data_IF_971110149993
#
_entry.id   IF_971110149993
#
_cell.length_a   1.000
_cell.length_b   1.000
_cell.length_c   1.000
_cell.angle_alpha   90.00
_cell.angle_beta   90.00
_cell.angle_gamma   90.00
#
_symmetry.space_group_name_H-M   'P 1'
#
loop_
_entity.id
_entity.type
_entity.pdbx_description
1 polymer ?
#
# COMPACT_ATOMS: atom_id res chain seq x y z
N UNK A 1 -10.75 -6.33 22.76
CA UNK A 1 -11.45 -5.53 22.49
C UNK A 1 -12.69 -6.94 21.76
N UNK A 2 -13.58 -6.72 21.83
CA UNK A 2 -14.77 -7.13 21.16
C UNK A 2 -15.44 -6.43 19.99
N UNK A 3 -16.26 -7.27 18.88
CA UNK A 3 -16.87 -6.41 18.12
C UNK A 3 -17.90 -5.28 18.34
N UNK A 4 -18.34 -5.57 19.31
CA UNK A 4 -19.16 -4.55 19.76
C UNK A 4 -18.47 -2.87 19.66
N UNK A 5 -17.55 -3.71 20.94
CA UNK A 5 -16.48 -2.33 20.93
C UNK A 5 -15.78 -1.48 19.62
N UNK A 6 -15.42 -2.69 18.93
CA UNK A 6 -14.47 -2.11 17.84
C UNK A 6 -15.72 -1.04 17.11
N UNK A 7 -16.75 -2.03 16.63
CA UNK A 7 -18.15 -1.01 15.81
C UNK A 7 -18.15 0.85 16.67
N UNK A 8 -18.29 0.14 17.87
CA UNK A 8 -18.98 2.17 18.30
C UNK A 8 -17.63 2.45 18.72
N UNK A 9 -16.02 2.64 18.59
CA UNK A 9 -15.55 3.48 17.86
C UNK A 9 -14.65 3.52 16.73
N UNK A 10 -15.17 2.92 15.55
CA UNK A 10 -14.57 3.50 13.97
C UNK A 10 -16.23 3.41 13.39
N UNK A 11 -17.35 3.62 13.90
CA UNK A 11 -18.44 3.61 13.35
C UNK A 11 -18.64 5.02 12.70
N UNK A 12 -18.14 6.19 13.14
CA UNK A 12 -18.62 7.50 13.21
C UNK A 12 -17.27 8.11 12.17
N UNK A 13 -16.21 7.69 11.95
CA UNK A 13 -14.90 7.84 11.58
C UNK A 13 -15.23 8.43 9.95
N UNK A 14 -14.85 9.80 9.92
CA UNK A 14 -14.90 10.91 8.50
C UNK A 14 -13.70 10.06 7.60
N UNK A 15 -14.01 10.34 6.42
CA UNK A 15 -13.15 10.10 4.90
C UNK A 15 -12.03 11.12 5.05
N UNK A 16 -11.55 10.84 5.43
CA UNK A 16 -9.70 11.63 5.75
C UNK A 16 -9.55 11.26 7.37
N UNK A 17 -10.19 10.86 8.23
CA UNK A 17 -9.71 10.74 9.40
C UNK A 17 -8.76 9.24 9.57
N UNK A 18 -8.35 9.07 10.83
CA UNK A 18 -7.10 8.35 11.20
C UNK A 18 -7.71 7.41 12.10
N UNK A 19 -7.53 6.22 11.89
CA UNK A 19 -7.44 5.34 13.01
C UNK A 19 -5.60 4.28 12.90
N UNK A 20 -5.70 3.12 13.96
CA UNK A 20 -4.70 2.34 14.24
C UNK A 20 -5.03 1.09 14.07
N UNK A 21 -4.60 0.06 13.52
CA UNK A 21 -5.56 -1.10 14.00
C UNK A 21 -4.56 -2.00 12.88
N UNK A 22 -3.87 -3.31 13.43
CA UNK A 22 -2.66 -4.17 13.47
C UNK A 22 -1.29 -3.17 13.51
N UNK A 23 -0.21 -4.35 14.05
CA UNK A 23 1.42 -3.16 14.31
C UNK A 23 2.15 -3.97 13.09
N UNK A 24 3.51 -2.92 12.64
CA UNK A 24 4.13 -3.67 11.67
C UNK A 24 5.75 -3.35 12.14
N UNK A 25 6.74 -3.57 11.41
CA UNK A 25 7.67 -2.88 11.43
C UNK A 25 7.93 -1.83 11.40
N UNK A 26 8.15 -0.72 12.11
CA UNK A 26 8.49 0.77 11.44
C UNK A 26 9.59 1.84 11.28
N UNK A 27 10.75 0.86 12.35
CA UNK A 27 12.20 1.40 12.71
C UNK A 27 12.97 0.64 12.15
N UNK A 28 13.79 1.69 11.68
CA UNK A 28 15.05 1.19 10.73
C UNK A 28 15.92 -0.56 12.03
N UNK A 29 15.73 -0.81 12.60
CA UNK A 29 15.54 -2.36 13.45
C UNK A 29 14.88 -2.75 13.62
N UNK A 30 13.58 -2.94 12.86
CA UNK A 30 12.76 -3.69 13.20
C UNK A 30 11.88 -3.75 13.95
N UNK A 31 11.90 -2.67 15.22
CA UNK A 31 11.10 -2.49 16.01
C UNK A 31 9.45 -2.53 15.16
N UNK A 32 8.58 -3.03 15.66
CA UNK A 32 6.90 -2.68 15.54
C UNK A 32 6.51 -1.38 16.21
N UNK A 33 5.00 -0.94 15.48
CA UNK A 33 4.20 0.19 15.91
C UNK A 33 3.16 -0.06 14.92
N UNK A 34 2.03 0.38 15.97
CA UNK A 34 0.89 0.00 15.54
C UNK A 34 1.07 0.88 14.02
N UNK A 35 0.14 0.46 13.33
CA UNK A 35 -0.15 0.92 11.56
C UNK A 35 -1.24 2.06 12.17
N UNK A 36 -1.05 3.42 11.04
CA UNK A 36 -2.01 4.07 11.03
C UNK A 36 -2.62 3.85 9.75
N UNK A 37 -3.59 3.82 9.52
CA UNK A 37 -4.59 3.68 8.50
C UNK A 37 -5.41 4.99 8.23
N UNK A 38 -4.71 5.52 7.21
CA UNK A 38 -6.52 6.71 6.30
C UNK A 38 -7.80 6.05 6.07
N UNK A 39 -8.82 6.59 6.96
CA UNK A 39 -9.91 6.08 6.22
C UNK A 39 -10.46 7.03 5.01
N UNK A 40 -10.32 6.38 4.06
CA UNK A 40 -11.26 6.51 2.85
C UNK A 40 -12.60 6.50 2.33
N UNK A 41 -13.39 5.08 2.67
CA UNK A 41 -14.76 5.61 2.78
C UNK A 41 -15.31 4.96 4.16
N UNK A 42 -16.41 4.95 4.54
CA UNK A 42 -16.64 4.61 5.64
C UNK A 42 -18.46 4.28 5.36
N UNK A 43 -18.72 3.60 5.31
CA UNK A 43 -20.47 2.66 5.42
C UNK A 43 -21.28 2.92 6.40
N UNK A 44 -20.59 3.00 7.61
CA UNK A 44 -21.19 2.73 8.89
C UNK A 44 -21.03 1.26 9.77
N UNK A 45 -20.79 0.41 8.95
CA UNK A 45 -20.20 -0.65 9.05
C UNK A 45 -19.15 -1.62 8.27
N UNK A 46 -18.60 -0.57 7.92
CA UNK A 46 -17.50 -1.47 6.40
C UNK A 46 -16.28 0.23 6.50
N UNK A 47 -15.11 -0.03 6.58
CA UNK A 47 -14.43 0.79 6.37
C UNK A 47 -13.60 0.36 5.36
N UNK A 48 -13.11 1.02 4.42
CA UNK A 48 -12.00 1.53 3.15
C UNK A 48 -10.82 1.81 4.27
N UNK A 49 -9.93 1.61 4.08
CA UNK A 49 -8.63 2.03 4.94
C UNK A 49 -7.56 2.01 3.71
N UNK A 50 -6.41 3.41 3.63
CA UNK A 50 -4.97 2.78 3.15
C UNK A 50 -3.96 3.33 3.87
N UNK A 51 -3.16 2.25 4.44
CA UNK A 51 -1.49 2.79 5.23
C UNK A 51 -0.98 4.09 5.00
N UNK A 52 -0.87 5.20 6.07
CA UNK A 52 -0.92 6.37 5.92
C UNK A 52 0.52 6.34 5.66
N UNK A 53 1.39 5.65 5.62
CA UNK A 53 3.10 5.47 5.31
C UNK A 53 3.00 4.23 4.62
N UNK A 54 3.64 4.32 3.39
CA UNK A 54 4.55 3.11 3.15
C UNK A 54 5.31 2.45 4.13
N UNK A 55 4.98 1.16 4.26
CA UNK A 55 5.22 0.38 5.40
C UNK A 55 6.57 -0.76 5.15
N UNK A 56 6.89 -1.12 3.84
CA UNK A 56 7.64 -1.66 3.53
C UNK A 56 8.14 -1.70 1.82
N UNK A 57 9.38 -1.84 1.35
CA UNK A 57 9.65 -1.93 0.07
C UNK A 57 9.65 -3.47 -0.48
N UNK A 58 9.22 -3.65 -2.01
CA UNK A 58 9.13 -5.02 -2.46
C UNK A 58 8.46 -4.36 -3.71
N UNK A 59 9.51 -5.21 -4.70
CA UNK A 59 9.43 -5.84 -6.33
C UNK A 59 7.39 -5.81 -6.44
N UNK A 60 7.22 -5.04 -7.57
CA UNK A 60 5.96 -5.84 -7.97
C UNK A 60 6.26 -7.55 -8.04
N UNK A 61 7.35 -7.85 -8.85
CA UNK A 61 7.22 -9.69 -9.16
C UNK A 61 9.14 -9.64 -8.62
N UNK A 62 9.35 -10.72 -8.30
CA UNK A 62 10.40 -11.43 -8.05
C UNK A 62 11.22 -11.22 -6.55
N UNK A 63 11.63 -12.44 -6.30
CA UNK A 63 12.36 -12.08 -4.78
C UNK A 63 13.60 -12.16 -4.54
N UNK A 64 14.61 -12.05 -5.64
CA UNK A 64 15.85 -12.29 -5.59
C UNK A 64 16.93 -10.71 -5.50
N UNK A 65 17.72 -10.92 -4.81
CA UNK A 65 18.96 -9.24 -5.09
C UNK A 65 19.91 -9.09 -6.73
N UNK A 66 19.51 -10.52 -7.55
CA UNK A 66 20.45 -10.28 -8.75
C UNK A 66 19.66 -10.05 -9.65
N UNK A 67 17.59 -10.03 -9.81
CA UNK A 67 17.19 -8.77 -10.44
C UNK A 67 17.78 -7.89 -10.83
N UNK A 68 17.45 -7.41 -12.57
CA UNK A 68 18.04 -6.20 -13.10
C UNK A 68 16.73 -5.77 -13.37
N UNK A 69 16.47 -4.49 -13.94
CA UNK A 69 14.88 -3.88 -14.34
C UNK A 69 15.08 -4.55 -16.20
N UNK A 70 15.99 -5.84 -16.35
CA UNK A 70 15.83 -6.24 -17.50
C UNK A 70 15.01 -7.58 -17.61
N UNK A 71 15.19 -7.96 -16.03
CA UNK A 71 14.49 -9.23 -15.64
C UNK A 71 13.22 -9.49 -15.69
N UNK A 72 12.34 -8.22 -15.70
CA UNK A 72 11.33 -8.26 -15.57
C UNK A 72 10.14 -9.01 -16.76
N UNK A 73 9.16 -9.41 -16.21
CA UNK A 73 8.45 -10.30 -17.62
C UNK A 73 7.39 -10.42 -17.20
N UNK A 74 6.37 -11.11 -17.93
CA UNK A 74 4.78 -10.77 -18.25
C UNK A 74 4.10 -11.22 -16.70
N UNK A 75 3.29 -10.82 -16.28
CA UNK A 75 2.90 -11.02 -14.57
C UNK A 75 1.74 -10.39 -14.83
N UNK A 76 0.49 -10.81 -14.15
CA UNK A 76 -0.95 -10.34 -13.42
C UNK A 76 -0.80 -9.62 -12.35
N UNK A 77 -1.30 -9.06 -11.72
CA UNK A 77 -1.59 -8.58 -9.99
C UNK A 77 -1.80 -10.13 -9.87
N UNK A 78 -2.93 -10.91 -10.21
CA UNK A 78 -3.26 -12.54 -9.57
C UNK A 78 -2.24 -13.22 -9.09
N UNK A 79 -1.26 -13.27 -9.86
CA UNK A 79 0.06 -14.33 -10.17
C UNK A 79 1.32 -13.53 -9.17
N UNK A 80 1.07 -12.07 -9.32
CA UNK A 80 2.57 -11.98 -8.65
C UNK A 80 2.96 -11.77 -7.19
N UNK A 81 4.00 -11.43 -7.21
CA UNK A 81 4.91 -12.31 -5.68
C UNK A 81 4.04 -11.25 -4.77
N UNK A 82 3.95 -9.90 -4.91
CA UNK A 82 3.51 -8.89 -4.20
C UNK A 82 2.07 -9.03 -3.43
N UNK A 83 1.49 -9.37 -4.48
CA UNK A 83 0.12 -10.00 -3.84
C UNK A 83 0.16 -11.32 -2.71
N UNK A 84 0.90 -12.17 -3.07
CA UNK A 84 1.46 -13.16 -2.23
C UNK A 84 1.74 -12.53 -1.36
N UNK A 85 2.55 -12.12 -1.09
CA UNK A 85 3.65 -11.25 0.27
C UNK A 85 2.32 -10.67 1.25
N UNK A 86 1.32 -9.73 0.19
CA UNK A 86 0.38 -9.10 1.10
C UNK A 86 -0.52 -9.53 1.75
N UNK A 87 -1.05 -11.14 0.80
CA UNK A 87 -2.36 -11.90 1.67
C UNK A 87 -1.54 -12.91 2.75
N UNK A 88 0.05 -13.59 2.73
CA UNK A 88 0.64 -14.58 3.32
C UNK A 88 1.35 -13.45 4.45
N UNK A 89 2.82 -13.88 4.04
CA UNK A 89 3.54 -13.14 5.56
C UNK A 89 3.08 -11.51 5.87
N UNK A 90 2.93 -10.47 5.18
CA UNK A 90 2.03 -9.18 5.93
C UNK A 90 0.91 -9.67 6.38
N UNK A 91 -0.11 -10.13 6.07
CA UNK A 91 -1.68 -10.37 6.67
C UNK A 91 -1.11 -11.10 7.91
N UNK A 92 -0.40 -11.77 8.23
CA UNK A 92 0.21 -12.89 9.27
C UNK A 92 0.80 -12.04 9.75
N UNK A 93 1.96 -11.04 9.47
CA UNK A 93 2.96 -10.01 10.67
C UNK A 93 2.30 -9.02 11.27
N UNK A 94 1.35 -8.42 10.55
CA UNK A 94 0.37 -7.73 10.91
C UNK A 94 -0.87 -7.72 11.64
N UNK A 95 -1.36 -8.79 11.55
CA UNK A 95 -2.53 -8.79 12.25
C UNK A 95 -2.77 -10.00 13.19
N UNK A 96 -3.30 -10.05 14.76
CA UNK A 96 -3.55 -11.03 15.56
C UNK A 96 -4.66 -11.36 15.00
N UNK A 97 -4.87 -12.74 15.21
CA UNK A 97 -5.77 -13.88 15.14
C UNK A 97 -7.47 -13.15 15.63
N UNK A 98 -7.61 -12.20 16.88
CA UNK A 98 -8.67 -11.39 17.09
C UNK A 98 -8.96 -10.28 16.08
N UNK A 99 -7.66 -9.43 15.10
CA UNK A 99 -8.10 -8.80 14.19
C UNK A 99 -8.85 -9.07 12.70
N UNK A 100 -8.18 -10.24 12.95
CA UNK A 100 -8.28 -10.77 11.68
C UNK A 100 -9.81 -11.08 11.09
N UNK A 101 -10.54 -11.98 12.50
CA UNK A 101 -11.74 -11.56 11.69
C UNK A 101 -12.51 -10.60 11.43
N UNK A 102 -12.35 -9.29 11.71
CA UNK A 102 -12.39 -8.06 10.71
C UNK A 102 -12.40 -7.59 9.64
N UNK A 103 -11.50 -8.44 9.03
CA UNK A 103 -10.97 -8.34 7.55
C UNK A 103 -11.77 -9.59 6.45
N UNK A 104 -12.38 -8.64 5.73
CA UNK A 104 -13.27 -9.35 4.87
C UNK A 104 -12.35 -9.63 3.73
N UNK A 105 -12.59 -11.09 2.84
CA UNK A 105 -11.83 -11.00 1.49
C UNK A 105 -12.55 -10.10 0.10
N UNK A 106 -12.00 -9.03 -0.32
CA UNK A 106 -12.39 -8.06 -0.85
C UNK A 106 -12.45 -8.10 -2.61
N UNK A 107 -13.19 -8.25 -3.16
CA UNK A 107 -13.21 -8.37 -5.03
C UNK A 107 -12.06 -7.17 -5.40
N UNK A 108 -10.93 -7.72 -5.60
CA UNK A 108 -10.00 -6.86 -6.54
C UNK A 108 -10.44 -6.93 -7.96
N UNK A 109 -10.84 -6.02 -8.75
CA UNK A 109 -10.64 -5.57 -10.15
C UNK A 109 -9.54 -4.51 -10.80
N UNK A 110 -9.41 -4.80 -11.71
CA UNK A 110 -8.82 -3.87 -12.70
C UNK A 110 -7.33 -4.51 -12.52
N UNK A 111 -6.94 -5.60 -12.42
CA UNK A 111 -5.79 -6.08 -12.48
C UNK A 111 -5.09 -7.05 -13.77
N UNK A 112 -5.42 -6.60 -14.51
CA UNK A 112 -4.44 -6.80 -15.89
C UNK A 112 -5.62 -7.37 -17.31
N UNK A 113 -5.47 -6.90 -18.12
CA UNK A 113 -6.58 -7.02 -19.79
C UNK A 113 -6.35 -9.32 -19.47
N UNK A 114 -7.81 -9.63 -19.12
CA UNK A 114 -7.96 -10.75 -19.34
C UNK A 114 -7.72 -11.70 -18.20
N UNK A 115 -7.32 -11.02 -16.96
CA UNK A 115 -6.55 -11.17 -15.71
C UNK A 115 -8.15 -11.33 -14.74
N UNK A 116 -8.42 -12.24 -14.54
CA UNK A 116 -9.92 -12.44 -13.76
C UNK A 116 -9.52 -11.32 -12.45
N UNK A 117 -11.08 -11.31 -11.84
CA UNK A 117 -11.07 -10.72 -10.64
C UNK A 117 -10.42 -11.06 -9.32
N UNK A 118 -9.86 -11.01 -8.24
CA UNK A 118 -9.18 -11.65 -7.26
C UNK A 118 -9.77 -11.42 -5.86
N UNK A 119 -9.82 -12.21 -4.72
CA UNK A 119 -10.13 -12.28 -3.57
C UNK A 119 -9.06 -11.75 -2.59
N UNK A 120 -8.81 -10.70 -2.36
CA UNK A 120 -7.65 -10.07 -1.30
C UNK A 120 -8.61 -9.91 -0.10
N UNK A 121 -7.26 -9.91 0.97
CA UNK A 121 -7.89 -9.17 2.28
C UNK A 121 -6.69 -8.26 2.55
N UNK A 122 -5.74 -8.35 2.13
CA UNK A 122 -4.92 -6.95 1.99
C UNK A 122 -4.55 -6.19 0.38
N UNK A 123 -4.99 -5.34 -0.20
CA UNK A 123 -4.31 -5.24 -1.57
C UNK A 123 -4.06 -4.02 -1.58
N UNK A 124 -3.33 -3.52 -2.98
CA UNK A 124 -2.73 -2.04 -3.61
C UNK A 124 -4.20 -1.78 -4.00
N UNK A 125 -4.14 -0.39 -4.16
CA UNK A 125 -5.18 0.40 -4.90
C UNK A 125 -4.74 0.04 -6.55
N UNK A 126 -6.08 0.31 -7.26
CA UNK A 126 -6.23 0.62 -8.61
C UNK A 126 -5.95 1.65 -8.87
N UNK A 127 -5.50 2.13 -9.96
CA UNK A 127 -5.34 3.03 -10.94
C UNK A 127 -6.72 4.00 -10.88
N UNK A 128 -7.83 3.10 -10.95
CA UNK A 128 -9.35 3.79 -11.20
C UNK A 128 -9.49 4.33 -9.60
N UNK A 129 -9.15 3.61 -8.68
CA UNK A 129 -9.57 3.61 -7.23
C UNK A 129 -9.07 4.83 -7.20
N UNK A 130 -7.65 5.11 -7.10
CA UNK A 130 -6.71 6.40 -6.65
C UNK A 130 -7.17 7.22 -7.24
N UNK A 131 -7.67 7.63 -8.31
CA UNK A 131 -8.26 8.56 -9.38
C UNK A 131 -9.28 9.09 -8.49
N UNK A 132 -10.49 7.97 -8.46
CA UNK A 132 -12.10 7.94 -7.85
C UNK A 132 -11.78 9.07 -6.40
N UNK A 133 -10.56 8.39 -5.59
CA UNK A 133 -10.77 9.10 -4.34
C UNK A 133 -9.85 10.28 -4.07
N UNK A 134 -9.33 10.51 -5.22
CA UNK A 134 -8.12 11.44 -5.50
C UNK A 134 -9.15 13.13 -5.36
N UNK A 135 -10.69 12.26 -5.76
CA UNK A 135 -11.73 13.62 -6.70
C UNK A 135 -12.26 14.04 -5.49
N UNK A 136 -12.65 12.95 -3.79
CA UNK A 136 -12.90 13.40 -2.54
C UNK A 136 -11.93 13.72 -1.66
N UNK A 137 -11.01 13.31 -1.50
CA UNK A 137 -9.86 13.52 -0.92
C UNK A 137 -9.00 14.12 -1.14
N UNK A 138 -8.68 14.84 -2.62
CA UNK A 138 -7.64 15.73 -3.37
C UNK A 138 -6.70 15.09 -3.08
N UNK A 139 -5.46 15.62 -4.45
CA UNK A 139 -4.29 14.90 -4.74
C UNK A 139 -3.53 14.76 -3.53
N UNK A 140 -3.30 15.13 -2.71
CA UNK A 140 -2.36 15.35 -1.22
C UNK A 140 -2.65 13.23 -0.88
N UNK A 141 -3.30 12.78 -1.10
CA UNK A 141 -3.93 11.38 -0.76
C UNK A 141 -2.45 10.48 -1.23
N UNK A 142 -2.04 10.89 -2.41
CA UNK A 142 -1.01 10.55 -3.11
C UNK A 142 0.19 10.40 -3.09
N UNK A 143 0.25 11.84 -2.21
CA UNK A 143 2.08 11.40 -1.02
C UNK A 143 1.95 10.69 -0.57
N UNK A 144 2.72 10.10 -0.04
CA UNK A 144 3.44 9.37 0.64
C UNK A 144 5.09 9.22 1.27
N UNK A 145 5.22 9.92 2.61
CA UNK A 145 6.49 8.87 3.10
C UNK A 145 6.94 7.95 3.55
N UNK A 146 8.00 6.73 3.58
CA UNK A 146 8.33 5.56 4.27
C UNK A 146 8.30 5.93 5.58
N UNK A 147 8.45 4.59 6.03
CA UNK A 147 8.83 4.33 7.45
C UNK A 147 10.22 3.98 7.20
N UNK A 148 10.82 3.98 8.35
CA UNK A 148 12.83 4.10 8.77
C UNK A 148 12.78 2.97 7.68
N UNK A 149 11.88 1.55 8.10
CA UNK A 149 11.87 0.24 8.20
C UNK A 149 11.69 -0.11 6.78
N UNK A 150 10.81 0.88 5.80
CA UNK A 150 10.80 0.60 4.62
C UNK A 150 12.17 1.08 3.57
N UNK A 151 13.09 2.04 4.25
CA UNK A 151 14.15 2.69 4.15
C UNK A 151 15.39 1.76 4.16
N UNK A 152 15.02 0.78 5.11
CA UNK A 152 16.30 -0.47 5.23
C UNK A 152 16.41 -1.27 4.37
N UNK A 153 17.62 -1.28 3.60
CA UNK A 153 17.88 -2.30 2.59
C UNK A 153 17.70 -3.73 2.98
N UNK A 154 16.63 -4.28 2.17
CA UNK A 154 16.15 -6.03 2.44
C UNK A 154 16.88 -7.06 1.75
N UNK A 155 17.57 -8.63 2.40
CA UNK A 155 18.21 -9.53 1.53
C UNK A 155 17.59 -9.57 0.25
N UNK A 156 16.25 -9.82 -0.06
CA UNK A 156 16.44 -9.05 -1.74
C UNK A 156 16.16 -8.34 -2.35
N UNK A 157 17.09 -7.12 -1.69
CA UNK A 157 17.54 -6.37 -2.30
C UNK A 157 16.77 -5.29 -2.74
N UNK A 158 15.56 -5.27 -2.23
CA UNK A 158 15.11 -4.33 -2.01
C UNK A 158 15.06 -3.08 -1.13
N UNK A 159 15.01 -1.46 -1.26
CA UNK A 159 15.31 -0.62 -0.45
C UNK A 159 14.22 0.59 -0.89
N UNK A 160 13.83 1.21 0.04
CA UNK A 160 12.68 2.23 -0.58
C UNK A 160 13.55 3.49 -1.30
N UNK A 161 13.37 3.56 -2.29
CA UNK A 161 14.08 5.35 -2.72
C UNK A 161 13.36 6.38 -2.44
N UNK A 162 13.73 7.46 -1.51
CA UNK A 162 13.40 8.32 -1.32
C UNK A 162 13.54 9.62 -2.25
N UNK A 163 12.90 10.32 -2.94
CA UNK A 163 13.11 11.10 -3.59
C UNK A 163 13.73 12.62 -3.10
N UNK A 164 15.47 12.84 -2.75
CA UNK A 164 15.95 13.58 -2.35
C UNK A 164 16.39 14.56 -3.22
N UNK A 165 15.56 15.42 -4.32
CA UNK A 165 16.23 16.42 -5.49
C UNK A 165 16.18 18.00 -5.09
N UNK A 166 15.55 18.32 -4.03
CA UNK A 166 15.40 19.76 -3.30
C UNK A 166 14.16 20.03 -4.20
N UNK A 167 13.93 19.59 -4.88
CA UNK A 167 12.11 20.24 -5.31
C UNK A 167 10.69 20.09 -4.14
N UNK A 168 10.58 20.93 -3.30
CA UNK A 168 9.51 21.16 -2.27
C UNK A 168 8.31 20.10 -2.26
N UNK A 169 7.49 20.41 -3.89
CA UNK A 169 6.61 19.48 -4.65
C UNK A 169 6.83 18.35 -4.22
N UNK A 170 7.75 17.53 -3.39
CA UNK A 170 8.06 16.12 -3.25
C UNK A 170 8.05 15.91 -2.15
N UNK A 171 7.80 17.19 -1.23
CA UNK A 171 7.85 16.83 0.16
C UNK A 171 6.57 16.88 0.90
N UNK A 172 5.96 16.26 1.99
CA UNK A 172 5.27 16.16 3.36
C UNK A 172 6.00 17.35 4.60
N UNK A 173 5.10 17.87 5.06
CA UNK A 173 5.05 18.56 6.02
C UNK A 173 4.31 17.43 7.11
N UNK A 174 5.19 16.40 8.50
CA UNK A 174 4.60 15.69 9.22
C UNK A 174 5.59 16.18 10.41
N UNK A 175 4.49 16.43 11.62
CA UNK A 175 5.05 16.92 12.78
C UNK A 175 6.12 18.07 12.88
N UNK A 176 6.12 18.55 11.93
CA UNK A 176 6.70 19.48 11.78
C UNK A 176 8.37 19.59 10.91
N UNK A 177 8.60 18.15 10.62
CA UNK A 177 9.97 17.81 9.94
C UNK A 177 8.78 17.30 8.71
N UNK A 178 9.89 18.10 7.58
CA UNK A 178 9.78 17.65 6.38
C UNK A 178 10.41 16.21 6.23
N UNK A 179 9.71 15.57 5.33
CA UNK A 179 9.84 13.79 4.98
C UNK A 179 9.51 14.01 3.48
N UNK A 180 10.63 13.79 2.65
CA UNK A 180 10.46 13.49 1.39
C UNK A 180 9.99 12.14 0.65
N UNK A 181 8.50 12.55 -0.29
CA UNK A 181 7.80 11.24 -0.82
C UNK A 181 8.22 10.24 -1.54
N UNK A 182 7.97 9.09 -1.53
CA UNK A 182 8.70 8.41 -2.82
C UNK A 182 7.61 7.35 -3.18
N UNK A 183 7.96 6.37 -4.11
CA UNK A 183 7.16 5.57 -5.22
C UNK A 183 6.13 4.46 -4.95
N UNK A 184 4.97 4.38 -5.00
CA UNK A 184 4.19 3.56 -4.34
C UNK A 184 3.39 2.16 -5.75
N UNK A 185 3.60 0.99 -5.44
CA UNK A 185 2.95 0.40 -6.75
C UNK A 185 1.34 0.93 -6.26
N UNK A 186 0.79 0.52 -7.42
CA UNK A 186 -0.71 0.03 -7.71
C UNK A 186 -1.00 -1.11 -8.11
N UNK A 187 -1.97 -1.76 -8.25
CA UNK A 187 -2.48 -3.19 -8.81
C UNK A 187 -2.55 -3.47 -10.07
N UNK A 188 -3.15 -2.47 -10.34
CA UNK A 188 -3.80 -2.08 -12.24
C UNK A 188 -1.90 -2.74 -13.04
N UNK A 189 -2.59 -3.21 -14.11
CA UNK A 189 -1.35 -3.62 -15.03
C UNK A 189 -0.44 -2.37 -15.59
N UNK A 190 0.36 -1.99 -16.18
CA UNK A 190 0.79 -0.68 -17.11
C UNK A 190 0.55 -1.08 -18.28
N UNK A 191 0.98 -0.60 -19.00
CA UNK A 191 1.53 -0.20 -20.15
C UNK A 191 1.64 -1.08 -21.41
N UNK A 192 2.73 -2.43 -20.16
CA UNK A 192 2.94 -3.50 -21.17
C UNK A 192 2.78 -4.25 -20.05
N UNK A 193 2.52 -5.75 -20.38
CA UNK A 193 2.44 -7.03 -19.83
C UNK A 193 3.36 -7.01 -18.24
N UNK A 194 4.80 -6.66 -18.84
CA UNK A 194 5.91 -6.72 -17.44
C UNK A 194 5.90 -5.20 -16.76
N UNK A 195 4.99 -4.50 -16.45
CA UNK A 195 4.72 -3.60 -16.24
C UNK A 195 3.67 -3.17 -14.93
N UNK A 196 3.55 -2.53 -14.17
CA UNK A 196 2.69 -1.99 -13.62
C UNK A 196 2.40 -0.78 -12.90
N UNK A 197 1.28 0.17 -12.44
CA UNK A 197 0.80 1.04 -11.76
C UNK A 197 1.76 1.79 -10.96
N UNK A 198 1.98 3.01 -11.09
CA UNK A 198 2.17 3.05 -9.74
C UNK A 198 2.42 4.93 -9.25
N UNK A 199 2.31 5.66 -8.47
CA UNK A 199 2.28 7.13 -7.55
C UNK A 199 3.58 7.58 -7.37
N UNK A 200 3.94 8.43 -8.11
CA UNK A 200 5.03 9.02 -7.81
C UNK A 200 5.48 10.03 -6.72
N UNK A 201 6.41 10.81 -6.49
CA UNK A 201 6.64 12.03 -5.02
C UNK A 201 5.48 13.00 -5.35
N UNK A 202 5.32 13.52 -7.05
CA UNK A 202 4.88 14.67 -7.14
C UNK A 202 3.38 14.35 -7.36
N UNK A 203 2.42 13.33 -6.90
CA UNK A 203 0.91 12.92 -7.17
C UNK A 203 0.68 12.16 -8.28
N UNK A 204 2.01 11.86 -9.54
CA UNK A 204 1.33 11.49 -10.27
C UNK A 204 1.02 9.91 -10.39
N UNK A 205 0.32 9.57 -11.12
CA UNK A 205 -0.16 8.33 -11.84
C UNK A 205 0.18 7.73 -12.91
N UNK A 206 1.30 6.88 -13.16
CA UNK A 206 1.84 6.45 -14.03
C UNK A 206 1.94 5.00 -14.38
N UNK A 207 1.77 4.37 -15.53
CA UNK A 207 1.75 3.21 -15.81
C UNK A 207 2.81 2.60 -16.47
N UNK A 208 4.20 2.96 -16.89
CA UNK A 208 5.58 2.64 -17.03
C UNK A 208 5.93 1.71 -16.12
N UNK A 209 6.10 0.70 -15.03
CA UNK A 209 6.87 1.01 -13.82
C UNK A 209 7.63 -0.70 -14.07
N UNK A 210 8.62 -0.56 -14.43
CA UNK A 210 8.94 -1.90 -14.45
C UNK A 210 8.96 -3.05 -13.20
N UNK A 211 8.27 -4.05 -13.59
CA UNK A 211 7.61 -5.02 -12.26
C UNK A 211 9.12 -5.36 -11.25
N UNK A 212 10.14 -5.37 -11.80
CA UNK A 212 11.34 -6.11 -10.93
C UNK A 212 11.86 -4.90 -10.38
N UNK A 213 11.58 -3.55 -10.53
CA UNK A 213 12.09 -2.18 -10.02
C UNK A 213 11.72 -2.41 -8.43
N UNK A 214 13.16 -2.42 -7.47
CA UNK A 214 13.30 -2.54 -6.34
C UNK A 214 13.35 -1.65 -4.97
N UNK A 215 13.06 0.16 -6.09
CA UNK A 215 13.15 0.90 -4.98
C UNK A 215 11.71 1.70 -5.21
N UNK A 216 10.51 0.60 -4.86
CA UNK A 216 9.13 1.47 -4.73
C UNK A 216 8.52 0.66 -3.81
N UNK A 217 7.59 1.27 -3.09
CA UNK A 217 7.25 1.20 -1.61
C UNK A 217 5.77 0.44 -2.11
N UNK A 218 5.14 -0.05 -0.76
CA UNK A 218 4.14 -0.88 -0.48
C UNK A 218 3.31 0.20 0.54
N UNK A 219 1.90 0.34 0.00
CA UNK A 219 0.78 1.09 0.73
C UNK A 219 0.09 0.19 0.63
N UNK A 220 -0.79 -0.42 1.88
CA UNK A 220 -1.35 -1.57 1.92
C UNK A 220 -3.03 -0.41 2.20
N UNK A 221 -3.82 -1.39 1.08
CA UNK A 221 -5.65 -1.16 1.31
C UNK A 221 -5.91 -2.16 2.29
N UNK A 222 -7.62 -1.91 2.66
CA UNK A 222 -7.88 -3.01 3.45
C UNK A 222 -9.76 -2.65 3.19
N UNK A 223 -9.89 -3.82 3.52
CA UNK A 223 -11.52 -3.47 4.35
C UNK A 223 -11.70 -3.89 5.22
N UNK A 224 -11.95 -3.40 6.78
CA UNK A 224 -12.80 -3.35 8.13
C UNK A 224 -13.90 -3.52 8.26
N UNK A 225 -14.73 -4.51 8.51
CA UNK A 225 -15.70 -4.72 8.82
C UNK A 225 -16.22 -5.17 10.07
N UNK A 226 -17.39 -4.20 10.45
CA UNK A 226 -17.58 -4.59 11.81
C UNK A 226 -19.25 -4.96 12.25
N UNK A 227 -19.86 -5.93 10.77
CA UNK A 227 -21.08 -6.49 10.61
C UNK A 227 -20.87 -7.72 11.44
#
# INVERSE_FOLDING_TARGET
>A
MNKDELAQSYRNLKPGEWLTFGTYPQSADGGESAIQWRVLQNSGSELFVLSEYILDCKRYHGKTADLKWRDSMEITWHDCDLREWLNDEFYNAAFHAAEKQFIPATVCTDNGEGCPDTADKVFLLSAAEIKALTEVHGKELRRAAGTAFAKTKKPDGCSLYVYDKTNKDNYIVRDGEEAGCSWWWLRTQGNKPSRAFFIGPGCSIRSYGNNSIDGYGVRPALKINFS
#
